data_IF_930871090699
#
_entry.id   IF_930871090699
#
_cell.length_a   1.000
_cell.length_b   1.000
_cell.length_c   1.000
_cell.angle_alpha   90.00
_cell.angle_beta   90.00
_cell.angle_gamma   90.00
#
_symmetry.space_group_name_H-M   'P 1'
#
loop_
_entity.id
_entity.type
_entity.pdbx_description
1 polymer ?
#
# COMPACT_ATOMS: atom_id res chain seq x y z
N UNK A 1 -2.74 7.07 33.35
CA UNK A 1 -2.27 8.36 32.36
C UNK A 1 -2.07 9.18 33.13
N UNK A 2 -0.93 10.14 33.11
CA UNK A 2 -0.49 10.70 34.35
C UNK A 2 -1.48 12.05 34.07
N UNK A 3 -1.16 12.71 33.01
CA UNK A 3 -2.22 14.15 32.73
C UNK A 3 -3.39 13.87 32.77
N UNK A 4 -3.91 12.73 33.17
CA UNK A 4 -5.59 12.65 33.55
C UNK A 4 -5.66 12.72 35.06
N UNK A 5 -4.64 12.29 35.25
CA UNK A 5 -5.00 12.63 37.03
C UNK A 5 -5.17 14.01 37.63
N UNK A 6 -6.34 14.63 38.23
CA UNK A 6 -6.93 15.66 38.64
C UNK A 6 -6.01 16.50 39.65
N UNK A 7 -4.76 15.92 40.43
CA UNK A 7 -3.69 16.35 40.72
C UNK A 7 -2.68 17.46 39.40
N UNK A 8 -2.88 17.74 38.37
CA UNK A 8 -2.44 18.69 37.72
C UNK A 8 -2.82 19.98 37.10
N UNK A 9 -2.16 21.14 38.05
CA UNK A 9 -2.87 22.56 37.70
C UNK A 9 -2.55 22.45 36.46
N UNK A 10 -3.34 23.53 35.62
CA UNK A 10 -3.13 23.81 33.96
C UNK A 10 -1.62 24.39 33.35
N UNK A 11 -1.13 24.91 34.66
CA UNK A 11 0.49 24.62 34.31
C UNK A 11 1.39 24.04 33.61
N UNK A 12 1.52 22.53 34.96
CA UNK A 12 1.97 21.25 34.51
C UNK A 12 1.32 21.35 33.40
N UNK A 13 -0.58 21.08 32.87
CA UNK A 13 -0.33 20.42 31.88
C UNK A 13 0.15 21.36 30.34
N UNK A 14 0.29 22.55 30.31
CA UNK A 14 0.90 23.45 29.48
C UNK A 14 2.65 23.04 28.91
N UNK A 15 3.26 23.03 30.20
CA UNK A 15 4.48 22.19 30.27
C UNK A 15 4.20 20.77 29.56
N UNK A 16 3.50 19.62 30.18
CA UNK A 16 3.55 18.58 28.82
C UNK A 16 3.07 18.62 27.74
N UNK A 17 2.16 19.54 27.36
CA UNK A 17 1.59 20.01 26.01
C UNK A 17 3.19 20.72 25.32
N UNK A 18 4.05 20.99 25.93
CA UNK A 18 5.74 21.13 24.49
C UNK A 18 5.78 20.17 24.51
N UNK A 19 6.06 18.44 25.59
CA UNK A 19 6.71 16.91 25.65
C UNK A 19 5.53 16.69 23.81
N UNK A 20 4.43 16.71 24.34
CA UNK A 20 3.42 16.13 23.19
C UNK A 20 3.79 17.04 21.95
N UNK A 21 3.88 18.59 21.22
CA UNK A 21 4.44 18.97 20.58
C UNK A 21 5.61 18.23 19.95
N UNK A 22 6.84 18.18 20.91
CA UNK A 22 8.19 17.04 20.56
C UNK A 22 7.71 16.12 19.67
N UNK A 23 6.86 15.10 20.44
CA UNK A 23 6.70 14.28 20.49
C UNK A 23 5.91 13.71 19.24
N UNK A 24 4.95 14.96 18.50
CA UNK A 24 4.35 14.96 17.29
C UNK A 24 4.96 15.30 16.13
N UNK A 25 6.52 16.28 16.18
CA UNK A 25 7.08 15.97 15.57
C UNK A 25 8.13 15.41 15.06
N UNK A 26 8.48 14.37 15.87
CA UNK A 26 9.14 12.95 15.42
C UNK A 26 8.08 11.99 15.17
N UNK A 27 6.84 11.87 15.22
CA UNK A 27 5.65 10.91 14.93
C UNK A 27 5.99 11.45 13.33
N UNK A 28 5.77 12.82 13.08
CA UNK A 28 5.31 13.13 11.76
C UNK A 28 6.97 12.73 10.83
N UNK A 29 8.11 13.26 11.71
CA UNK A 29 9.59 12.54 11.21
C UNK A 29 9.13 11.43 10.30
N UNK A 30 9.08 10.52 11.69
CA UNK A 30 9.03 9.03 11.51
C UNK A 30 8.24 8.37 9.98
N UNK A 31 6.70 8.77 10.48
CA UNK A 31 5.77 9.34 9.62
C UNK A 31 6.28 9.59 7.70
N UNK A 32 7.69 10.31 8.08
CA UNK A 32 7.65 10.87 6.32
C UNK A 32 9.32 10.36 5.88
N UNK A 33 9.90 9.15 7.16
CA UNK A 33 10.55 8.65 6.54
C UNK A 33 11.41 7.90 5.05
N UNK A 34 12.28 8.30 5.07
CA UNK A 34 13.11 7.92 3.51
C UNK A 34 13.58 6.87 3.52
N UNK A 35 13.73 5.75 2.53
CA UNK A 35 14.40 4.49 2.31
C UNK A 35 16.27 4.69 1.79
N UNK A 36 16.88 3.48 1.99
CA UNK A 36 17.75 3.89 1.29
C UNK A 36 18.04 4.15 -0.42
N UNK A 37 17.19 3.79 -1.19
CA UNK A 37 17.11 4.53 -2.26
C UNK A 37 16.39 5.77 -2.54
N UNK A 38 16.13 6.16 -1.24
CA UNK A 38 15.98 7.83 -1.75
C UNK A 38 14.42 8.18 -1.88
N UNK A 39 13.39 7.02 -1.60
CA UNK A 39 12.21 6.84 -1.68
C UNK A 39 11.28 7.38 0.14
N UNK A 40 9.86 7.78 -0.37
CA UNK A 40 9.76 7.98 1.02
C UNK A 40 8.86 6.54 0.80
N UNK A 41 8.83 5.99 2.78
CA UNK A 41 8.06 4.55 2.95
C UNK A 41 6.69 4.37 2.73
N UNK A 42 5.96 5.79 3.62
CA UNK A 42 4.86 6.06 3.49
C UNK A 42 3.81 6.18 2.56
N UNK A 43 4.47 6.74 1.53
CA UNK A 43 3.49 7.35 -0.08
C UNK A 43 2.57 6.74 -0.95
N UNK A 44 2.99 5.26 -0.26
CA UNK A 44 1.94 4.39 -1.64
C UNK A 44 2.47 4.50 -2.60
N UNK A 45 2.11 4.49 -4.04
CA UNK A 45 3.17 4.01 -5.48
C UNK A 45 3.95 5.59 -5.49
N UNK A 46 3.19 6.80 -4.89
CA UNK A 46 4.11 8.16 -5.14
C UNK A 46 5.48 7.84 -4.57
N UNK A 47 5.94 7.57 -4.30
CA UNK A 47 7.60 7.45 -3.72
C UNK A 47 8.38 8.41 -3.97
N UNK A 48 8.36 9.38 -4.83
CA UNK A 48 8.66 10.48 -5.17
C UNK A 48 8.09 11.74 -3.80
N UNK A 49 7.01 11.56 -3.82
CA UNK A 49 6.25 12.49 -2.75
C UNK A 49 6.51 12.53 -1.21
N UNK A 50 6.33 13.43 -0.71
CA UNK A 50 6.22 13.01 1.10
C UNK A 50 5.33 12.78 1.26
N UNK A 51 5.23 11.66 2.27
CA UNK A 51 3.99 10.83 2.62
C UNK A 51 2.74 11.82 3.62
N UNK A 52 3.33 12.67 4.12
CA UNK A 52 2.45 13.93 5.19
C UNK A 52 3.11 15.04 5.17
N UNK A 53 1.99 16.35 4.83
CA UNK A 53 2.71 17.53 4.93
C UNK A 53 2.09 18.09 5.99
N UNK A 54 2.42 18.97 6.58
CA UNK A 54 2.09 19.96 8.35
C UNK A 54 1.60 21.34 7.75
N UNK A 55 0.48 21.21 8.20
CA UNK A 55 -0.15 22.71 8.54
C UNK A 55 0.09 23.05 9.57
N UNK A 56 0.86 24.58 9.65
CA UNK A 56 1.07 25.41 11.02
C UNK A 56 -0.41 25.96 11.52
N UNK A 57 -0.50 26.15 12.22
CA UNK A 57 -1.89 26.77 12.71
C UNK A 57 -2.00 27.50 13.93
N UNK A 58 -2.90 28.96 14.54
CA UNK A 58 -2.93 29.29 15.25
C UNK A 58 -3.54 28.83 16.37
N UNK A 59 -2.94 27.96 17.40
CA UNK A 59 -3.52 27.14 18.64
C UNK A 59 -4.03 27.73 19.13
N UNK A 60 -5.31 27.69 20.19
CA UNK A 60 -5.57 28.31 21.35
C UNK A 60 -4.50 28.11 22.69
N UNK A 61 -4.11 28.69 23.33
CA UNK A 61 -3.12 28.67 24.09
C UNK A 61 -2.12 28.43 23.91
N UNK A 62 -1.00 28.63 23.04
CA UNK A 62 -0.03 27.82 22.40
C UNK A 62 0.97 29.26 22.64
N UNK A 63 0.37 30.75 22.15
CA UNK A 63 1.03 31.79 21.83
C UNK A 63 1.67 31.73 20.50
N UNK A 64 1.82 31.02 19.94
CA UNK A 64 2.70 30.49 18.48
C UNK A 64 2.30 29.75 17.52
N UNK A 65 2.46 29.42 16.53
CA UNK A 65 1.97 28.84 15.71
C UNK A 65 2.57 27.34 15.87
N UNK A 66 1.29 25.98 15.81
CA UNK A 66 1.83 24.84 16.28
C UNK A 66 1.37 24.00 14.67
N UNK A 67 1.52 22.67 14.88
CA UNK A 67 1.23 21.76 14.07
C UNK A 67 0.02 21.96 14.16
N UNK A 68 -0.99 22.49 13.31
CA UNK A 68 -2.28 22.34 13.28
C UNK A 68 -3.39 21.19 12.54
N UNK A 69 -2.74 20.37 11.96
CA UNK A 69 -3.31 19.31 10.77
C UNK A 69 -1.49 19.05 10.25
N UNK A 70 -1.92 17.54 9.88
CA UNK A 70 -1.12 16.57 8.93
C UNK A 70 -1.54 16.33 7.93
N UNK A 71 -1.43 16.16 6.96
CA UNK A 71 -2.54 15.93 5.79
C UNK A 71 -1.04 14.96 4.87
N UNK A 72 -2.26 14.15 4.69
CA UNK A 72 -1.35 12.72 3.59
C UNK A 72 -1.47 13.37 2.44
N UNK A 73 -0.53 12.91 1.65
CA UNK A 73 -0.04 13.76 -0.31
C UNK A 73 0.18 12.18 -0.91
N UNK A 74 0.09 11.25 -0.65
CA UNK A 74 0.58 9.85 -1.13
C UNK A 74 -0.86 9.59 -1.61
N UNK A 75 -0.82 7.93 -2.24
CA UNK A 75 -2.47 7.12 -2.87
C UNK A 75 -2.33 5.91 -1.62
N UNK A 76 -3.27 5.79 -2.01
CA UNK A 76 -3.50 3.76 -1.43
C UNK A 76 -3.05 2.74 -2.58
N UNK A 77 -2.31 3.11 -3.52
CA UNK A 77 -2.33 2.22 -4.57
C UNK A 77 -1.12 1.47 -3.93
N UNK A 78 -1.07 -0.10 -4.38
CA UNK A 78 -0.19 -0.92 -3.55
C UNK A 78 0.83 -1.54 -4.77
N UNK A 79 1.87 -1.26 -3.93
CA UNK A 79 3.30 -1.55 -5.05
C UNK A 79 3.29 -3.32 -4.95
N UNK A 80 3.50 -4.39 -6.14
CA UNK A 80 4.00 -5.44 -6.14
C UNK A 80 5.04 -5.76 -6.64
N UNK A 81 5.96 -6.28 -5.74
CA UNK A 81 7.16 -6.87 -5.78
C UNK A 81 7.10 -8.35 -6.86
N UNK A 82 7.65 -8.97 -7.80
CA UNK A 82 7.70 -9.75 -8.49
C UNK A 82 8.84 -11.08 -7.60
N UNK A 83 8.55 -12.04 -6.87
CA UNK A 83 9.23 -12.61 -6.18
C UNK A 83 9.36 -14.25 -6.69
N UNK A 84 8.77 -14.88 -8.10
CA UNK A 84 8.92 -15.96 -8.59
C UNK A 84 7.90 -15.67 -9.79
N UNK A 85 8.43 -16.45 -11.15
CA UNK A 85 7.28 -16.57 -12.32
C UNK A 85 6.03 -16.81 -12.20
N UNK A 86 5.58 -15.20 -12.57
CA UNK A 86 4.16 -14.59 -11.76
C UNK A 86 3.94 -14.59 -10.71
N UNK A 87 4.40 -14.83 -9.78
CA UNK A 87 4.27 -14.34 -8.50
C UNK A 87 4.70 -13.04 -7.36
N UNK A 88 3.96 -12.34 -7.01
CA UNK A 88 3.78 -11.07 -6.27
C UNK A 88 3.63 -11.30 -4.75
N UNK A 89 4.36 -10.35 -4.28
CA UNK A 89 4.01 -9.75 -2.61
C UNK A 89 3.52 -8.65 -3.10
N UNK A 90 2.48 -8.36 -2.53
CA UNK A 90 1.84 -6.87 -2.46
C UNK A 90 2.45 -6.21 -1.10
N UNK A 91 2.68 -4.95 -1.05
CA UNK A 91 3.60 -4.21 -0.10
C UNK A 91 2.61 -3.32 -0.13
N UNK A 92 1.91 -2.52 1.11
CA UNK A 92 1.55 -1.44 1.30
C UNK A 92 2.16 -0.61 2.08
N UNK A 93 2.62 0.40 1.33
CA UNK A 93 3.44 1.74 1.65
C UNK A 93 1.66 2.69 2.37
N UNK A 94 0.71 2.37 2.22
CA UNK A 94 -0.37 3.69 2.67
C UNK A 94 -0.34 4.61 3.46
N UNK A 95 0.45 5.36 4.11
CA UNK A 95 0.56 6.02 5.43
C UNK A 95 -0.46 6.34 5.85
N UNK A 96 -1.59 6.70 4.76
CA UNK A 96 -2.94 6.82 5.72
C UNK A 96 -3.75 5.43 6.36
N UNK A 97 -3.64 4.53 6.02
CA UNK A 97 -3.62 3.19 6.67
C UNK A 97 -2.80 3.44 7.61
N UNK A 98 -1.63 3.52 7.45
CA UNK A 98 -0.60 2.96 8.79
C UNK A 98 -0.74 4.06 9.96
N UNK A 99 -0.86 4.92 9.66
CA UNK A 99 -0.61 6.07 10.85
C UNK A 99 -2.11 6.31 11.28
N UNK A 100 -3.54 5.60 11.02
CA UNK A 100 -4.61 5.92 11.12
C UNK A 100 -5.23 5.11 12.50
N UNK A 101 -5.92 6.08 13.06
CA UNK A 101 -6.56 5.17 14.48
C UNK A 101 -7.85 5.06 14.06
N UNK A 102 -8.73 5.47 13.99
CA UNK A 102 -10.06 5.07 13.83
C UNK A 102 -10.70 4.38 12.66
N UNK A 103 -12.20 3.76 12.85
CA UNK A 103 -12.49 3.36 11.90
C UNK A 103 -13.68 5.35 11.51
N UNK A 104 -13.39 5.73 10.24
CA UNK A 104 -13.90 6.63 9.93
C UNK A 104 -15.30 6.61 9.25
N UNK A 105 -16.37 7.03 9.56
CA UNK A 105 -17.58 7.60 9.39
C UNK A 105 -17.85 8.50 8.23
N UNK A 106 -18.77 8.57 6.98
CA UNK A 106 -18.36 9.84 6.75
C UNK A 106 -20.08 9.64 6.47
N UNK A 107 -21.09 10.40 7.18
CA UNK A 107 -22.82 10.79 7.33
C UNK A 107 -23.48 11.95 6.45
N UNK A 108 -23.77 11.21 5.05
CA UNK A 108 -24.34 12.72 4.02
C UNK A 108 -25.70 12.92 4.68
N UNK A 109 -26.34 14.24 4.27
CA UNK A 109 -26.71 14.89 4.91
C UNK A 109 -28.11 15.01 3.87
N UNK A 110 -27.65 14.46 2.83
CA UNK A 110 -28.51 14.87 1.44
C UNK A 110 -28.96 13.90 1.00
N UNK A 111 -30.48 14.55 0.98
CA UNK A 111 -31.87 13.15 0.46
C UNK A 111 -31.54 12.85 -0.61
N UNK A 112 -31.57 11.80 -0.55
CA UNK A 112 -31.29 10.29 -2.28
C UNK A 112 -32.78 9.56 -2.28
N UNK A 113 -33.64 9.77 -1.48
CA UNK A 113 -34.94 9.18 -1.86
C UNK A 113 -35.52 8.83 -3.07
N UNK A 114 -35.02 10.19 -4.50
CA UNK A 114 -35.04 10.17 -5.75
C UNK A 114 -34.17 10.35 -6.64
N UNK A 115 -33.03 10.01 -5.86
CA UNK A 115 -31.72 9.73 -6.71
C UNK A 115 -31.46 8.57 -7.86
N UNK A 116 -31.38 8.65 -8.90
CA UNK A 116 -31.01 7.66 -9.67
C UNK A 116 -29.79 8.00 -10.73
N UNK A 117 -29.16 6.85 -11.06
CA UNK A 117 -27.74 6.67 -12.00
C UNK A 117 -28.22 7.05 -13.35
N UNK A 118 -27.94 8.40 -13.77
CA UNK A 118 -28.04 8.60 -15.41
C UNK A 118 -27.75 7.89 -16.49
N UNK A 119 -26.45 7.55 -16.20
CA UNK A 119 -25.81 6.57 -17.11
C UNK A 119 -25.18 5.34 -16.15
N UNK A 120 -24.12 4.59 -17.04
CA UNK A 120 -23.27 3.67 -16.84
C UNK A 120 -21.79 4.27 -15.99
N UNK A 121 -21.51 3.79 -15.05
CA UNK A 121 -20.43 5.00 -14.47
C UNK A 121 -19.63 3.77 -13.84
N UNK A 122 -18.60 4.38 -13.31
CA UNK A 122 -17.45 3.72 -12.28
C UNK A 122 -17.54 4.72 -11.06
N UNK A 123 -17.32 3.76 -9.96
CA UNK A 123 -16.83 4.94 -9.06
C UNK A 123 -15.81 3.80 -8.36
N UNK A 124 -14.76 4.29 -7.20
CA UNK A 124 -13.65 3.65 -6.56
C UNK A 124 -13.59 4.05 -5.24
N UNK A 125 -13.98 3.16 -4.68
CA UNK A 125 -13.89 2.89 -3.23
C UNK A 125 -12.83 2.19 -2.94
N UNK A 126 -11.54 2.85 -2.32
CA UNK A 126 -10.61 2.27 -1.89
C UNK A 126 -9.81 1.83 -2.56
N UNK A 127 -9.63 1.91 -3.60
CA UNK A 127 -9.05 1.76 -5.42
C UNK A 127 -10.01 0.21 -5.93
N UNK A 128 -11.12 -0.24 -4.93
CA UNK A 128 -11.47 -1.00 -5.72
C UNK A 128 -12.73 0.03 -6.44
N UNK A 129 -13.18 -0.98 -7.94
CA UNK A 129 -13.98 -0.13 -8.89
C UNK A 129 -15.42 -0.88 -8.52
N UNK A 130 -16.17 -0.13 -8.61
CA UNK A 130 -17.74 -0.39 -7.91
C UNK A 130 -18.82 0.32 -9.57
N UNK A 131 -19.13 -0.65 -10.14
CA UNK A 131 -20.22 -0.44 -11.20
C UNK A 131 -21.21 -0.12 -11.42
N UNK A 132 -21.54 0.93 -11.47
CA UNK A 132 -23.26 1.50 -11.15
C UNK A 132 -24.18 1.88 -12.56
N UNK A 133 -25.24 1.09 -12.67
CA UNK A 133 -25.53 0.46 -14.09
C UNK A 133 -26.41 1.97 -14.04
N UNK A 134 -26.97 2.73 -15.40
CA UNK A 134 -28.18 3.69 -15.52
C UNK A 134 -29.61 3.09 -15.09
N UNK A 135 -29.98 3.96 -14.22
CA UNK A 135 -30.96 3.88 -12.94
C UNK A 135 -30.88 2.96 -11.99
N UNK A 136 -30.15 2.77 -11.27
CA UNK A 136 -29.50 2.33 -10.00
C UNK A 136 -30.07 3.54 -9.34
N UNK A 137 -31.08 2.99 -7.88
CA UNK A 137 -31.17 3.91 -7.03
C UNK A 137 -29.83 3.99 -5.43
N UNK A 138 -30.31 4.71 -5.02
CA UNK A 138 -29.10 4.50 -3.52
C UNK A 138 -29.14 3.78 -2.71
N UNK A 139 -30.46 2.82 -2.95
CA UNK A 139 -29.83 1.59 -2.07
C UNK A 139 -29.43 0.37 -2.93
N UNK A 140 -29.17 0.89 -4.35
CA UNK A 140 -28.36 -0.88 -5.36
C UNK A 140 -27.01 -0.09 -4.91
N UNK A 141 -26.29 1.24 -5.21
CA UNK A 141 -25.59 1.77 -4.95
C UNK A 141 -24.76 1.28 -3.52
N UNK A 142 -25.67 1.18 -2.53
CA UNK A 142 -25.28 0.84 -0.98
C UNK A 142 -24.63 -0.34 -1.23
N UNK A 143 -26.00 -1.05 -1.73
CA UNK A 143 -25.25 -2.67 -2.33
C UNK A 143 -24.24 -3.30 -2.93
N UNK A 144 -23.99 -1.96 -3.56
CA UNK A 144 -22.60 -2.57 -4.91
C UNK A 144 -21.37 -2.39 -4.19
N UNK A 145 -21.67 -1.08 -3.49
CA UNK A 145 -20.08 -1.04 -2.37
C UNK A 145 -20.12 -1.47 -1.54
N UNK A 146 -20.92 -2.25 -0.45
CA UNK A 146 -21.12 -3.74 0.68
C UNK A 146 -20.63 -4.69 -0.63
N UNK A 147 -20.88 -5.02 -1.53
CA UNK A 147 -20.55 -6.30 -2.57
C UNK A 147 -19.08 -6.10 -3.16
N UNK A 148 -18.64 -4.74 -2.93
CA UNK A 148 -17.50 -4.83 -3.50
C UNK A 148 -16.02 -5.49 -3.58
N UNK A 149 -16.40 -5.83 -2.37
CA UNK A 149 -15.08 -6.38 -1.36
C UNK A 149 -13.64 -5.53 -0.66
N UNK A 150 -14.44 -3.99 -0.75
CA UNK A 150 -13.98 -3.06 0.01
C UNK A 150 -14.23 -3.12 1.06
N UNK A 151 -13.78 -2.28 2.83
CA UNK A 151 -13.61 -3.09 3.65
C UNK A 151 -14.64 -1.40 4.65
N UNK A 152 -15.81 -1.39 3.83
CA UNK A 152 -16.98 -0.51 4.11
C UNK A 152 -18.01 -0.57 3.87
N UNK A 153 -18.68 -0.13 4.69
CA UNK A 153 -20.26 -0.83 5.26
C UNK A 153 -20.74 0.67 4.55
N UNK A 154 -21.73 0.60 3.76
CA UNK A 154 -22.56 1.29 3.34
C UNK A 154 -24.02 1.01 3.87
N UNK A 155 -24.52 2.03 4.31
CA UNK A 155 -25.93 2.14 4.70
C UNK A 155 -26.87 3.45 4.29
N UNK A 156 -28.18 3.78 4.09
CA UNK A 156 -28.84 4.73 4.00
C UNK A 156 -29.41 5.54 5.53
N UNK A 157 -29.57 6.50 5.76
CA UNK A 157 -29.34 6.92 6.95
C UNK A 157 -31.22 7.12 6.81
N UNK A 158 -32.08 6.67 8.12
CA UNK A 158 -33.42 6.28 8.37
C UNK A 158 -34.07 7.73 8.53
N UNK A 159 -33.68 9.11 8.83
CA UNK A 159 -33.87 10.41 8.97
C UNK A 159 -33.72 10.98 7.83
N UNK A 160 -32.46 11.12 7.16
CA UNK A 160 -31.65 11.79 6.47
C UNK A 160 -32.05 11.70 5.29
N UNK A 161 -32.05 9.93 5.04
CA UNK A 161 -31.93 9.29 3.32
C UNK A 161 -30.52 9.75 2.88
N UNK A 162 -29.80 9.53 3.12
CA UNK A 162 -28.10 10.14 3.04
C UNK A 162 -27.84 8.78 3.21
N UNK A 163 -26.85 8.62 1.81
CA UNK A 163 -25.93 7.27 2.09
C UNK A 163 -24.55 8.02 3.34
N UNK A 164 -24.82 6.64 4.13
CA UNK A 164 -23.49 6.44 5.32
C UNK A 164 -22.38 5.69 5.01
N UNK A 165 -21.32 6.07 4.78
CA UNK A 165 -20.13 5.14 4.45
C UNK A 165 -19.49 4.69 5.83
N UNK A 166 -18.70 3.92 6.35
CA UNK A 166 -18.42 3.54 7.55
C UNK A 166 -17.18 2.42 6.98
N UNK A 167 -15.67 2.83 7.61
CA UNK A 167 -15.00 1.72 7.48
C UNK A 167 -15.57 0.56 8.33
N UNK A 168 -14.82 -0.43 8.10
CA UNK A 168 -14.73 -1.85 9.07
C UNK A 168 -13.37 -2.04 9.39
N UNK A 169 -12.14 -1.23 9.26
CA UNK A 169 -11.17 -1.19 9.61
C UNK A 169 -10.59 0.14 9.99
N UNK A 170 -9.59 0.55 10.86
CA UNK A 170 -8.99 1.98 11.22
C UNK A 170 -8.31 2.29 9.87
N UNK A 171 -8.76 3.17 8.90
CA UNK A 171 -8.68 3.50 8.00
C UNK A 171 -8.83 4.87 7.38
N UNK A 172 -8.21 5.79 6.49
CA UNK A 172 -8.95 7.03 5.74
C UNK A 172 -9.51 5.99 4.71
N UNK A 173 -10.61 6.61 3.98
CA UNK A 173 -10.92 7.06 3.69
C UNK A 173 -11.12 7.09 1.91
N UNK A 174 -10.92 6.12 1.02
CA UNK A 174 -10.36 7.03 -0.34
C UNK A 174 -11.59 6.89 -1.66
N UNK A 175 -11.95 7.98 -1.39
CA UNK A 175 -13.36 8.09 -3.04
C UNK A 175 -13.50 8.55 -4.32
N UNK A 176 -13.44 8.08 -5.36
CA UNK A 176 -13.33 8.93 -6.81
C UNK A 176 -14.42 8.30 -7.73
N UNK A 177 -14.60 9.53 -8.66
CA UNK A 177 -15.86 8.40 -9.46
C UNK A 177 -14.78 8.65 -10.41
N UNK A 178 -14.78 7.75 -11.16
CA UNK A 178 -13.61 7.18 -12.23
C UNK A 178 -14.13 7.14 -13.84
N UNK A 179 -15.67 7.37 -13.56
CA UNK A 179 -16.23 7.45 -14.91
C UNK A 179 -17.47 7.89 -14.56
N UNK A 180 -18.33 9.11 -15.03
CA UNK A 180 -19.31 9.64 -14.85
C UNK A 180 -18.83 10.78 -13.22
N UNK A 181 -20.05 11.12 -12.42
CA UNK A 181 -20.39 11.65 -11.74
C UNK A 181 -21.16 11.03 -10.22
N UNK A 182 -21.16 10.25 -9.67
CA UNK A 182 -21.94 9.35 -9.02
C UNK A 182 -22.00 9.82 -7.51
N UNK A 183 -20.85 10.05 -7.35
CA UNK A 183 -20.14 10.17 -5.64
C UNK A 183 -20.25 11.32 -5.06
N UNK A 184 -20.44 12.56 -6.99
CA UNK A 184 -20.29 13.83 -7.08
C UNK A 184 -22.03 14.46 -6.92
N UNK A 185 -22.45 13.54 -8.00
CA UNK A 185 -24.18 13.49 -7.78
C UNK A 185 -24.66 13.67 -6.36
N UNK A 186 -24.32 12.94 -6.10
CA UNK A 186 -25.04 12.24 -4.33
C UNK A 186 -24.47 13.13 -3.25
N UNK A 187 -23.51 14.14 -3.94
CA UNK A 187 -22.85 15.05 -3.02
C UNK A 187 -21.89 14.65 -1.57
N UNK A 188 -21.32 13.42 -1.72
CA UNK A 188 -20.75 12.37 -1.33
C UNK A 188 -19.07 12.98 -1.46
N UNK A 189 -18.70 13.65 -2.48
CA UNK A 189 -17.37 14.13 -2.92
C UNK A 189 -17.80 15.29 -3.77
N UNK A 190 -16.77 15.92 -3.58
CA UNK A 190 -16.69 17.77 -4.28
C UNK A 190 -16.42 17.15 -5.88
N UNK A 191 -16.56 17.95 -6.88
CA UNK A 191 -15.87 17.99 -8.17
C UNK A 191 -14.64 17.14 -8.37
N UNK A 192 -14.06 16.90 -9.85
CA UNK A 192 -12.68 16.67 -10.04
C UNK A 192 -11.88 17.47 -9.62
N UNK A 193 -11.99 18.62 -9.40
CA UNK A 193 -10.45 19.23 -8.65
C UNK A 193 -10.14 19.17 -7.26
N UNK A 194 -10.84 18.23 -6.89
CA UNK A 194 -10.10 17.61 -5.24
C UNK A 194 -10.08 16.78 -5.51
N UNK A 195 -8.47 15.83 -4.95
CA UNK A 195 -8.22 14.64 -4.61
C UNK A 195 -8.74 14.06 -3.70
N UNK A 196 -8.36 12.74 -3.16
CA UNK A 196 -8.72 12.00 -2.54
C UNK A 196 -7.96 12.22 -1.80
N UNK A 197 -7.90 12.09 0.03
CA UNK A 197 -9.22 11.91 0.65
C UNK A 197 -9.84 13.49 0.92
N UNK A 198 -9.05 14.33 0.61
CA UNK A 198 -9.55 15.80 0.54
C UNK A 198 -10.91 16.47 -0.10
N UNK A 199 -11.08 15.42 -1.07
CA UNK A 199 -12.37 15.90 -1.95
C UNK A 199 -13.86 16.00 -1.17
N UNK A 200 -13.66 15.32 -0.26
CA UNK A 200 -15.09 15.28 0.81
C UNK A 200 -16.17 16.09 0.64
N UNK A 201 -16.97 16.19 0.28
CA UNK A 201 -18.27 17.42 0.35
C UNK A 201 -18.49 17.74 1.49
N UNK A 202 -18.98 19.25 1.54
CA UNK A 202 -19.01 19.99 2.47
C UNK A 202 -20.20 19.44 3.60
N UNK A 203 -21.41 18.93 3.12
CA UNK A 203 -22.25 18.57 3.17
C UNK A 203 -22.75 17.15 3.67
N UNK A 204 -21.27 16.36 4.05
CA UNK A 204 -20.48 15.58 4.61
C UNK A 204 -20.30 15.51 6.12
N UNK A 205 -20.50 15.15 7.15
CA UNK A 205 -19.91 14.96 8.53
C UNK A 205 -19.03 13.52 8.65
N UNK A 206 -17.73 14.31 8.71
CA UNK A 206 -16.59 12.94 8.71
C UNK A 206 -16.44 13.30 10.29
N UNK A 207 -15.95 11.57 10.73
CA UNK A 207 -15.92 11.54 11.90
C UNK A 207 -14.66 10.21 11.61
N UNK A 208 -13.73 10.43 12.99
CA UNK A 208 -12.88 9.43 12.81
C UNK A 208 -11.31 10.31 12.38
N UNK A 209 -10.13 9.92 13.29
CA UNK A 209 -9.06 10.59 12.78
C UNK A 209 -7.56 9.55 13.07
N UNK A 210 -6.77 10.22 12.75
CA UNK A 210 -5.25 9.58 12.46
C UNK A 210 -4.79 9.52 13.81
N UNK A 211 -3.67 9.34 14.28
CA UNK A 211 -2.48 8.69 15.13
C UNK A 211 -1.85 10.68 15.13
N UNK A 212 -1.84 11.50 14.22
CA UNK A 212 -1.33 12.56 14.25
C UNK A 212 -2.65 14.02 15.01
N UNK A 213 -3.99 13.17 14.57
CA UNK A 213 -5.05 13.95 14.75
C UNK A 213 -5.02 13.64 16.30
N UNK A 214 -5.08 12.81 16.87
CA UNK A 214 -5.25 12.34 18.15
C UNK A 214 -3.68 13.12 19.25
N UNK A 215 -3.01 13.16 18.76
CA UNK A 215 -1.84 13.62 19.20
C UNK A 215 -2.04 15.43 19.40
N UNK A 216 -2.21 15.65 18.32
CA UNK A 216 -2.56 17.34 18.32
C UNK A 216 -3.70 17.43 19.52
N UNK A 217 -4.86 17.00 18.95
CA UNK A 217 -6.03 17.07 20.07
C UNK A 217 -5.47 16.69 21.69
N UNK A 218 -4.43 15.74 21.77
CA UNK A 218 -3.80 15.58 23.48
C UNK A 218 -3.31 17.43 23.81
N UNK A 219 -2.16 17.42 22.63
CA UNK A 219 -1.84 18.54 22.76
C UNK A 219 -2.38 19.49 23.33
N UNK A 220 -3.88 19.93 22.02
CA UNK A 220 -4.26 20.89 22.43
C UNK A 220 -5.36 21.34 23.52
N UNK A 221 -5.48 19.88 24.65
CA UNK A 221 -6.34 19.45 25.18
C UNK A 221 -5.11 20.33 26.94
N UNK A 222 -4.38 19.82 26.53
CA UNK A 222 -2.93 20.14 27.81
C UNK A 222 -3.13 21.51 28.13
N UNK A 223 -2.95 22.20 26.38
CA UNK A 223 -3.01 23.89 26.53
C UNK A 223 -3.92 24.32 27.01
N UNK A 224 -5.09 23.85 26.72
CA UNK A 224 -6.49 24.63 27.48
C UNK A 224 -7.00 23.73 28.55
N UNK A 225 -6.21 23.38 29.37
CA UNK A 225 -6.38 22.65 30.51
C UNK A 225 -7.98 21.44 30.66
N UNK A 226 -8.08 20.90 29.63
CA UNK A 226 -9.58 20.43 29.35
C UNK A 226 -8.89 18.75 29.71
N UNK A 227 -9.21 18.42 30.82
CA UNK A 227 -8.96 17.10 31.53
C UNK A 227 -9.70 16.03 31.08
N UNK A 228 -11.11 15.88 31.01
CA UNK A 228 -11.82 15.20 30.53
C UNK A 228 -11.62 15.08 29.38
N UNK A 229 -11.67 15.83 28.22
CA UNK A 229 -11.05 15.54 26.98
C UNK A 229 -9.56 14.55 26.99
N UNK A 230 -9.01 14.76 27.88
CA UNK A 230 -7.33 14.11 27.89
C UNK A 230 -7.47 12.41 28.24
N UNK A 231 -8.63 12.13 29.61
CA UNK A 231 -9.24 11.01 29.56
C UNK A 231 -9.77 9.98 29.39
N UNK A 232 -10.73 10.70 28.42
CA UNK A 232 -11.71 10.15 27.98
C UNK A 232 -11.57 9.45 26.11
N UNK A 233 -11.32 10.70 25.62
CA UNK A 233 -11.28 10.29 23.74
C UNK A 233 -10.27 9.78 23.35
N UNK A 234 -9.17 11.04 24.11
CA UNK A 234 -7.96 10.77 23.70
C UNK A 234 -7.16 9.78 23.99
N UNK A 235 -7.11 9.04 24.64
CA UNK A 235 -6.51 7.91 24.88
C UNK A 235 -7.40 6.37 24.24
N UNK A 236 -8.32 6.62 23.73
CA UNK A 236 -9.12 5.70 23.38
C UNK A 236 -8.85 5.39 21.76
N UNK A 237 -8.55 7.27 21.51
CA UNK A 237 -7.60 6.95 20.05
C UNK A 237 -6.48 6.39 19.89
N UNK A 238 -5.78 7.24 20.86
CA UNK A 238 -4.22 6.07 20.84
C UNK A 238 -4.31 4.96 21.00
N UNK A 239 -4.97 4.46 21.85
CA UNK A 239 -5.16 2.71 21.99
C UNK A 239 -5.18 1.97 20.55
N UNK A 240 -6.30 2.58 20.15
CA UNK A 240 -6.90 2.34 18.53
C UNK A 240 -5.75 2.72 17.64
N UNK A 241 -4.94 3.53 17.58
CA UNK A 241 -4.07 3.72 16.46
C UNK A 241 -2.64 2.76 16.58
N UNK A 242 -2.46 2.53 18.26
CA UNK A 242 -1.26 1.44 18.94
C UNK A 242 -1.83 0.10 18.23
N UNK A 243 -2.96 -0.34 18.48
CA UNK A 243 -3.74 -1.63 18.08
C UNK A 243 -3.28 -1.87 16.64
N UNK A 244 -3.91 -0.48 15.24
CA UNK A 244 -3.44 -0.41 13.86
C UNK A 244 -2.30 -0.62 13.45
N UNK A 245 -1.01 0.13 14.26
CA UNK A 245 0.40 -0.15 14.01
C UNK A 245 0.89 -1.59 14.28
N UNK A 246 0.28 -2.04 15.49
CA UNK A 246 0.79 -3.21 15.79
C UNK A 246 0.39 -4.46 14.79
N UNK A 247 -1.01 -4.23 14.44
CA UNK A 247 -1.35 -5.30 13.13
C UNK A 247 -0.52 -5.21 12.00
N UNK A 248 -0.05 -3.59 11.68
CA UNK A 248 0.60 -3.71 10.38
C UNK A 248 1.80 -4.28 10.65
N UNK A 249 2.41 -4.10 11.61
CA UNK A 249 3.96 -4.19 12.26
C UNK A 249 3.92 -6.00 12.00
N UNK A 250 3.00 -6.50 12.46
CA UNK A 250 2.83 -7.89 12.38
C UNK A 250 2.50 -8.68 10.72
N UNK A 251 1.81 -7.52 10.15
CA UNK A 251 1.14 -8.33 8.42
C UNK A 251 2.83 -8.03 7.80
N UNK A 252 3.43 -6.96 8.04
CA UNK A 252 4.89 -6.80 7.69
C UNK A 252 6.22 -7.83 8.12
N UNK A 253 5.71 -8.54 8.84
CA UNK A 253 6.51 -8.97 9.39
C UNK A 253 6.26 -10.77 9.06
N UNK A 254 4.95 -11.06 8.37
CA UNK A 254 4.44 -12.14 7.94
C UNK A 254 5.21 -11.58 6.70
N UNK A 255 4.79 -11.10 5.62
CA UNK A 255 5.36 -10.71 4.58
C UNK A 255 7.08 -10.64 4.43
N UNK A 256 8.00 -10.32 5.54
CA UNK A 256 9.04 -10.69 5.44
C UNK A 256 9.46 -11.85 5.66
N UNK A 257 8.76 -12.65 6.29
CA UNK A 257 9.39 -14.09 6.43
C UNK A 257 8.72 -15.06 4.96
N UNK A 258 7.94 -14.29 4.64
CA UNK A 258 7.36 -15.14 3.25
C UNK A 258 8.46 -14.60 2.18
N UNK A 259 9.47 -13.74 2.07
CA UNK A 259 10.10 -12.97 1.24
C UNK A 259 11.43 -13.83 1.54
N UNK A 260 11.97 -14.30 2.37
CA UNK A 260 13.06 -15.44 2.94
C UNK A 260 12.50 -16.70 2.41
N UNK A 261 11.60 -16.90 2.39
CA UNK A 261 11.29 -18.60 2.06
C UNK A 261 11.49 -18.34 0.63
N UNK A 262 11.23 -17.19 -0.38
CA UNK A 262 11.12 -17.06 -1.78
C UNK A 262 12.92 -16.70 -2.05
N UNK A 263 13.43 -16.58 -1.60
CA UNK A 263 14.58 -15.86 -1.83
C UNK A 263 15.36 -17.77 -1.21
N UNK A 264 15.35 -18.21 -0.57
CA UNK A 264 15.59 -19.72 -0.53
C UNK A 264 15.39 -20.50 -1.64
N UNK A 265 13.63 -20.58 -1.58
CA UNK A 265 13.59 -21.24 -2.38
C UNK A 265 14.00 -21.07 -4.26
N UNK A 266 14.22 -19.46 -4.76
CA UNK A 266 14.53 -18.88 -5.93
C UNK A 266 16.42 -19.21 -6.13
N UNK A 267 17.09 -19.29 -4.93
CA UNK A 267 18.36 -19.97 -4.72
C UNK A 267 18.64 -21.35 -5.27
N UNK A 268 17.55 -22.29 -4.68
CA UNK A 268 17.57 -23.61 -5.00
C UNK A 268 17.26 -23.47 -6.84
N UNK A 269 16.16 -23.08 -6.94
CA UNK A 269 15.84 -23.10 -8.39
C UNK A 269 17.02 -22.49 -9.38
N UNK A 270 17.59 -21.91 -9.29
CA UNK A 270 18.91 -21.05 -9.61
C UNK A 270 19.68 -22.29 -10.23
N UNK A 271 20.19 -22.81 -9.20
CA UNK A 271 20.75 -24.51 -9.06
C UNK A 271 20.51 -25.06 -9.78
N UNK A 272 19.53 -25.92 -9.76
CA UNK A 272 18.66 -27.01 -10.30
C UNK A 272 18.70 -26.01 -11.74
N UNK A 273 18.60 -25.44 -12.28
CA UNK A 273 18.31 -24.83 -13.75
C UNK A 273 19.80 -24.83 -14.18
N UNK A 274 20.70 -24.27 -13.28
CA UNK A 274 21.85 -24.52 -14.00
C UNK A 274 22.75 -25.81 -13.89
N UNK A 275 22.61 -26.79 -13.26
CA UNK A 275 22.71 -28.26 -13.51
C UNK A 275 21.94 -28.86 -14.85
N UNK A 276 20.69 -28.39 -14.72
CA UNK A 276 19.94 -28.99 -16.46
C UNK A 276 20.51 -27.77 -17.58
N UNK A 277 21.02 -27.01 -17.41
CA UNK A 277 21.82 -26.07 -18.78
C UNK A 277 22.96 -26.88 -18.75
N UNK A 278 24.07 -26.96 -18.15
CA UNK A 278 24.63 -27.93 -18.00
C UNK A 278 25.14 -28.97 -18.91
N UNK A 279 24.07 -29.81 -18.21
CA UNK A 279 23.67 -31.64 -18.70
C UNK A 279 23.39 -31.46 -19.80
N UNK A 280 22.38 -30.34 -20.48
CA UNK A 280 22.00 -30.41 -22.13
C UNK A 280 22.99 -29.57 -22.70
N UNK A 281 23.69 -28.76 -21.89
CA UNK A 281 24.48 -27.63 -23.29
C UNK A 281 26.13 -27.89 -23.14
N UNK A 282 26.70 -28.56 -21.82
CA UNK A 282 28.28 -29.18 -21.58
C UNK A 282 28.30 -30.00 -22.18
N UNK A 283 29.42 -30.31 -23.38
CA UNK A 283 30.24 -31.10 -23.69
C UNK A 283 30.93 -31.89 -23.07
N UNK A 284 30.59 -33.26 -22.91
CA UNK A 284 31.29 -34.27 -22.73
C UNK A 284 32.41 -34.42 -23.05
N UNK A 285 33.90 -33.55 -22.46
CA UNK A 285 35.04 -33.85 -23.59
C UNK A 285 35.23 -34.92 -22.82
N UNK A 286 34.85 -36.03 -22.17
CA UNK A 286 35.50 -37.32 -22.49
C UNK A 286 35.17 -38.17 -23.70
N UNK A 287 33.34 -38.32 -23.79
CA UNK A 287 33.27 -38.96 -24.75
C UNK A 287 33.58 -37.84 -26.89
N UNK A 288 34.21 -36.61 -26.41
CA UNK A 288 34.24 -35.72 -27.90
C UNK A 288 35.54 -36.06 -27.67
N UNK A 289 36.55 -35.98 -26.66
CA UNK A 289 37.70 -36.89 -26.94
C UNK A 289 38.03 -38.03 -27.41
N UNK A 290 37.39 -39.13 -27.08
CA UNK A 290 37.40 -39.96 -27.91
C UNK A 290 36.75 -40.24 -29.12
N UNK A 291 35.86 -39.72 -29.78
CA UNK A 291 35.40 -39.23 -30.56
C UNK A 291 36.73 -38.81 -31.91
N UNK A 292 36.62 -38.17 -31.47
CA UNK A 292 38.03 -37.12 -32.02
C UNK A 292 38.93 -37.72 -32.17
N UNK A 293 39.49 -38.56 -31.32
CA UNK A 293 40.79 -39.28 -31.37
C UNK A 293 40.19 -40.92 -32.53
N UNK A 294 39.24 -41.10 -32.56
CA UNK A 294 38.43 -42.36 -33.38
C UNK A 294 38.48 -41.76 -34.72
N UNK A 295 38.28 -40.08 -34.73
CA UNK A 295 38.25 -39.71 -36.65
C UNK A 295 39.42 -39.62 -36.87
N UNK A 296 40.94 -39.08 -35.92
CA UNK A 296 41.50 -39.34 -36.30
C UNK A 296 42.14 -40.63 -36.39
N UNK A 297 42.03 -41.22 -36.20
CA UNK A 297 42.70 -42.64 -35.92
C UNK A 297 42.12 -43.54 -37.41
N UNK A 298 40.81 -43.11 -38.02
CA UNK A 298 40.44 -43.24 -39.31
C UNK A 298 40.56 -42.43 -40.43
N UNK A 299 40.90 -41.43 -40.08
CA UNK A 299 41.68 -40.57 -41.37
C UNK A 299 42.81 -40.72 -41.20
N UNK A 300 43.68 -41.63 -40.18
CA UNK A 300 44.90 -41.85 -40.95
C UNK A 300 45.25 -43.67 -41.26
N UNK A 301 44.42 -44.10 -41.23
CA UNK A 301 43.52 -45.46 -41.87
C UNK A 301 43.35 -45.29 -43.40
N UNK A 302 42.50 -44.13 -43.57
CA UNK A 302 41.89 -43.76 -44.59
C UNK A 302 43.33 -43.06 -45.82
N UNK A 303 44.15 -42.38 -45.03
CA UNK A 303 45.57 -41.98 -45.76
C UNK A 303 46.07 -43.24 -46.00
N UNK A 304 46.37 -44.33 -45.04
CA UNK A 304 47.40 -45.02 -45.48
C UNK A 304 46.55 -46.49 -46.20
N UNK A 305 45.17 -46.34 -46.18
CA UNK A 305 44.94 -47.33 -47.29
C UNK A 305 44.46 -46.64 -49.28
N UNK A 306 44.45 -45.24 -48.71
CA UNK A 306 44.98 -44.68 -50.14
C UNK A 306 46.34 -44.63 -50.82
N UNK A 307 47.26 -44.41 -49.35
CA UNK A 307 48.58 -44.61 -49.97
C UNK A 307 48.97 -45.62 -50.50
N UNK A 308 48.20 -47.23 -49.85
CA UNK A 308 48.51 -48.88 -50.54
C UNK A 308 47.75 -48.28 -51.79
N UNK A 309 46.72 -48.13 -52.20
CA UNK A 309 46.17 -48.02 -53.71
C UNK A 309 46.79 -47.25 -54.34
N UNK A 310 47.48 -46.64 -54.09
CA UNK A 310 48.15 -45.66 -54.79
C UNK A 310 49.71 -45.71 -55.32
N UNK A 311 49.73 -47.19 -54.29
CA UNK A 311 51.47 -47.70 -54.42
C UNK A 311 51.57 -48.87 -55.10
N UNK A 312 49.76 -49.54 -55.40
CA UNK A 312 49.37 -50.63 -56.13
C UNK A 312 49.07 -50.17 -57.61
N UNK A 313 50.19 -49.51 -58.52
CA UNK A 313 49.75 -49.21 -59.53
C UNK A 313 49.51 -50.74 -60.83
N UNK A 314 49.17 -50.42 -61.41
CA UNK A 314 48.91 -51.77 -62.60
C UNK A 314 49.77 -52.08 -63.20
N UNK A 315 50.92 -51.87 -62.74
CA UNK A 315 52.54 -52.69 -63.14
C UNK A 315 52.74 -53.81 -62.61
N UNK A 316 51.76 -54.51 -60.93
CA UNK A 316 51.76 -55.68 -60.70
C UNK A 316 51.24 -56.46 -61.59
N UNK A 317 50.15 -56.18 -61.93
CA UNK A 317 49.09 -57.32 -62.37
C UNK A 317 49.65 -57.73 -63.67
N UNK A 318 51.00 -57.12 -64.34
CA UNK A 318 51.64 -57.49 -65.30
C UNK A 318 52.94 -58.34 -65.68
N UNK A 319 52.93 -59.22 -64.18
CA UNK A 319 53.96 -60.15 -64.31
C UNK A 319 53.29 -61.46 -64.86
#
# INVERSE_FOLDING_TARGET
>A
VTGANGIYNTDDLKNMAVEVDELLKELVQNANAVGPDGNYLFSGTSTKTIAFDVVMGNVEGSGYPLISEVRYQGNVDINKIEVDENAYIPVDSSGNRTFWAEQQKLLSSRDLSMWQAREDSVISVDGQEVSITAGDNVYAVAAKINNSGAAVKASIDPVTHGLDLVTTDSRQLWLSDKSGSVLEDMGIIKDASQKPPYNIATGVSLSGGSLFDTVIALRDAMLRGDQEAIGGRVLGSIDAGMSNLSSRLAKLGSDFERAQVNVERDSKTALNVTNLVSREGDVDMTQAIMDLNMLDTVNQATLSNAGKMYSSTLLDYLR
#
